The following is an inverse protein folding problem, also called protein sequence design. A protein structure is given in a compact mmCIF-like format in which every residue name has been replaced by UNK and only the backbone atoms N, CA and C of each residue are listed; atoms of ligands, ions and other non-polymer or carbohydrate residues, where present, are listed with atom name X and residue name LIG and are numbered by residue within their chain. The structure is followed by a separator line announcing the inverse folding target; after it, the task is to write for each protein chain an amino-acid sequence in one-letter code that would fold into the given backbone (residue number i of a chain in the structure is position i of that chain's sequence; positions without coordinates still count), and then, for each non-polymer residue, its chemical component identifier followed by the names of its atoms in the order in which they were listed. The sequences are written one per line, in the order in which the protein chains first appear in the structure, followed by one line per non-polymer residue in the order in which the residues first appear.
data_IF_242812245288
#
_entry.id   IF_242812245288
#
_cell.length_a   1.000
_cell.length_b   1.000
_cell.length_c   1.000
_cell.angle_alpha   90.00
_cell.angle_beta   90.00
_cell.angle_gamma   90.00
#
_symmetry.space_group_name_H-M   'P 1'
#
loop_
_entity.id
_entity.type
_entity.pdbx_description
1 polymer ?
#
# COMPACT_ATOMS: atom_id res chain seq x y z
N UNK A 1 -20.43 1.50 51.49
CA UNK A 1 -20.71 1.66 49.87
C UNK A 1 -20.06 0.74 49.34
N UNK A 2 -19.66 -0.19 48.87
CA UNK A 2 -19.13 -1.29 48.31
C UNK A 2 -18.93 -0.62 46.95
N UNK A 3 -17.46 -0.36 46.58
CA UNK A 3 -17.49 0.13 45.56
C UNK A 3 -17.35 -0.98 44.15
N UNK A 4 -17.91 -1.33 43.54
CA UNK A 4 -18.29 -1.99 41.99
C UNK A 4 -16.77 -2.14 41.65
N UNK A 5 -16.21 -3.01 41.54
CA UNK A 5 -15.05 -3.54 40.69
C UNK A 5 -15.50 -3.36 39.86
N UNK A 6 -15.65 -2.71 38.50
CA UNK A 6 -15.76 -3.07 36.73
C UNK A 6 -14.90 -3.70 36.25
N UNK A 7 -14.86 -5.17 36.38
CA UNK A 7 -13.73 -5.95 35.65
C UNK A 7 -14.01 -5.54 34.36
N UNK A 8 -13.15 -4.47 34.02
CA UNK A 8 -12.69 -4.05 32.50
C UNK A 8 -11.60 -5.11 31.95
N UNK A 9 -12.30 -6.05 30.87
CA UNK A 9 -11.15 -6.81 30.27
C UNK A 9 -10.61 -5.44 29.43
N UNK A 10 -9.03 -5.83 29.09
CA UNK A 10 -8.58 -4.72 28.04
C UNK A 10 -8.03 -5.74 27.04
N UNK A 11 -7.61 -5.18 25.86
CA UNK A 11 -7.74 -6.05 24.56
C UNK A 11 -5.67 -5.91 25.28
N UNK A 12 -5.07 -7.66 24.74
CA UNK A 12 -3.71 -7.70 25.07
C UNK A 12 -3.04 -7.99 23.71
N UNK A 13 -1.79 -7.56 23.53
CA UNK A 13 -1.16 -7.46 22.19
C UNK A 13 -1.15 -9.51 22.27
N UNK A 14 -1.76 -10.26 21.10
CA UNK A 14 -1.47 -11.58 21.54
C UNK A 14 -0.05 -12.19 20.43
N UNK A 15 0.26 -11.26 19.84
CA UNK A 15 1.87 -11.48 19.35
C UNK A 15 2.00 -10.75 18.39
N UNK A 16 3.72 -10.54 18.45
CA UNK A 16 4.77 -9.39 17.59
C UNK A 16 5.59 -10.70 16.83
N UNK A 17 4.75 -9.82 15.05
CA UNK A 17 5.71 -10.69 14.39
C UNK A 17 6.84 -9.82 13.96
N UNK A 18 8.10 -10.28 13.50
CA UNK A 18 8.80 -9.84 12.76
C UNK A 18 8.93 -9.18 11.39
N UNK A 19 9.24 -8.14 10.75
CA UNK A 19 9.31 -7.40 9.88
C UNK A 19 9.45 -8.25 8.95
N UNK A 20 9.43 -8.88 7.67
CA UNK A 20 10.14 -9.35 6.54
C UNK A 20 11.55 -8.52 6.04
N UNK A 21 12.03 -8.66 5.42
CA UNK A 21 12.80 -7.97 4.69
C UNK A 21 12.44 -6.77 4.17
N UNK A 22 13.36 -5.98 3.70
CA UNK A 22 12.09 -4.77 2.13
C UNK A 22 12.69 -5.29 1.44
N UNK A 23 11.94 -4.66 0.14
CA UNK A 23 12.59 -5.28 -1.15
C UNK A 23 11.77 -4.41 -1.56
N UNK A 24 11.95 -4.32 -3.37
CA UNK A 24 11.39 -3.61 -4.40
C UNK A 24 9.90 -3.96 -5.38
N UNK A 25 9.35 -2.96 -5.24
CA UNK A 25 7.93 -3.52 -5.95
C UNK A 25 7.92 -2.38 -7.61
N UNK A 26 8.25 -3.22 -7.96
CA UNK A 26 9.02 -2.32 -9.72
C UNK A 26 10.37 -1.68 -9.23
N UNK A 27 10.61 -0.27 -9.70
CA UNK A 27 11.82 0.31 -9.65
C UNK A 27 11.21 1.73 -8.78
N UNK A 28 9.85 1.70 -8.22
CA UNK A 28 8.62 2.96 -7.93
C UNK A 28 8.73 2.85 -6.26
N UNK A 29 8.79 1.53 -5.96
CA UNK A 29 8.17 1.58 -4.67
C UNK A 29 9.22 0.56 -3.91
N UNK A 30 10.37 1.10 -3.01
CA UNK A 30 11.21 0.42 -1.74
C UNK A 30 9.95 0.01 -0.50
N UNK A 31 9.77 -0.87 -0.22
CA UNK A 31 8.38 -1.41 0.54
C UNK A 31 9.11 -2.19 1.90
N UNK A 32 8.34 -1.72 3.16
CA UNK A 32 8.55 -2.92 4.57
C UNK A 32 7.70 -3.53 4.79
N UNK A 33 7.56 -4.89 4.38
CA UNK A 33 6.37 -5.46 4.44
C UNK A 33 5.97 -5.03 6.27
N UNK A 34 4.49 -4.92 6.53
CA UNK A 34 4.06 -5.05 7.62
C UNK A 34 4.01 -6.72 8.29
N UNK A 35 2.51 -7.31 7.27
CA UNK A 35 2.68 -8.59 7.09
C UNK A 35 1.87 -9.04 5.64
N UNK A 36 1.76 -10.10 5.26
CA UNK A 36 1.28 -10.71 4.00
C UNK A 36 0.73 -12.19 4.29
N UNK A 37 -0.22 -12.61 3.21
CA UNK A 37 -0.69 -13.75 3.35
C UNK A 37 0.55 -15.21 3.81
N UNK A 38 1.59 -14.97 3.39
CA UNK A 38 2.64 -15.95 3.86
C UNK A 38 3.05 -16.13 5.58
N UNK A 39 2.77 -15.29 6.03
CA UNK A 39 3.18 -14.87 7.79
C UNK A 39 1.78 -14.67 8.16
N UNK A 40 1.00 -14.06 7.57
CA UNK A 40 -0.18 -13.62 8.41
C UNK A 40 -0.89 -15.02 8.77
N UNK A 41 -1.81 -15.34 10.15
CA UNK A 41 -3.00 -15.93 10.02
C UNK A 41 -4.15 -15.65 9.16
N UNK A 42 -4.78 -16.30 9.81
CA UNK A 42 -6.20 -16.13 9.36
C UNK A 42 -7.18 -14.84 10.27
N UNK A 43 -6.20 -14.34 11.17
CA UNK A 43 -6.73 -13.25 12.53
C UNK A 43 -6.64 -11.92 11.20
N UNK A 44 -6.23 -11.70 10.34
CA UNK A 44 -5.95 -10.83 9.71
C UNK A 44 -6.73 -10.23 8.63
N UNK A 45 -7.92 -11.71 7.95
CA UNK A 45 -8.44 -11.69 7.19
C UNK A 45 -9.87 -10.82 7.35
N UNK A 46 -10.18 -9.98 6.28
CA UNK A 46 -9.50 -10.08 4.70
C UNK A 46 -8.31 -8.98 4.45
N UNK A 47 -8.11 -8.31 5.40
CA UNK A 47 -6.62 -7.75 5.15
C UNK A 47 -5.54 -8.85 4.73
N UNK A 48 -5.23 -8.92 3.56
CA UNK A 48 -3.50 -10.09 3.13
C UNK A 48 -2.61 -9.80 3.08
N UNK A 49 -2.46 -8.45 3.18
CA UNK A 49 -1.04 -8.34 3.00
C UNK A 49 -1.25 -6.38 3.75
N UNK A 50 -0.06 -6.07 4.08
CA UNK A 50 0.17 -4.27 4.33
C UNK A 50 2.19 -4.14 3.95
N UNK A 51 1.90 -3.05 3.26
CA UNK A 51 3.28 -2.76 2.72
C UNK A 51 3.38 -1.16 3.21
N UNK A 52 4.69 -0.98 3.83
CA UNK A 52 4.81 0.80 4.41
C UNK A 52 6.01 1.31 3.26
N UNK A 53 5.93 2.02 2.25
CA UNK A 53 6.87 2.67 1.66
C UNK A 53 7.45 3.71 2.53
N UNK A 54 8.60 3.90 3.18
CA UNK A 54 9.01 4.83 3.68
C UNK A 54 9.85 6.11 2.88
N UNK A 55 9.52 7.64 3.23
CA UNK A 55 10.01 8.06 2.85
C UNK A 55 11.56 8.04 2.16
N UNK A 56 11.59 8.52 0.98
CA UNK A 56 12.87 8.33 0.01
C UNK A 56 12.88 8.97 -1.01
N UNK A 57 14.03 10.07 -1.02
CA UNK A 57 14.32 10.74 -2.64
C UNK A 57 14.12 10.29 -3.59
N UNK A 58 13.78 10.67 -5.00
CA UNK A 58 14.00 9.83 -6.21
C UNK A 58 14.49 11.14 -6.66
N UNK A 59 15.29 10.80 -7.81
CA UNK A 59 16.17 11.94 -9.10
C UNK A 59 14.90 11.62 -9.46
N UNK A 60 14.78 13.11 -10.33
CA UNK A 60 14.14 13.27 -11.56
C UNK A 60 14.22 12.17 -12.39
N UNK A 61 13.13 11.04 -13.30
CA UNK A 61 13.31 10.38 -14.23
C UNK A 61 12.25 10.66 -15.40
N UNK A 62 12.06 11.99 -16.00
CA UNK A 62 10.55 12.32 -16.33
C UNK A 62 10.75 11.36 -17.99
N UNK A 63 12.39 10.38 -18.33
CA UNK A 63 12.13 9.89 -19.50
C UNK A 63 11.57 8.11 -19.44
N UNK A 64 11.92 7.84 -18.62
CA UNK A 64 11.22 7.04 -17.51
C UNK A 64 11.10 6.64 -16.44
N UNK A 65 9.50 7.14 -15.99
CA UNK A 65 8.74 7.06 -14.88
C UNK A 65 9.08 5.64 -14.16
N UNK A 66 9.52 5.89 -12.97
CA UNK A 66 9.56 5.13 -12.07
C UNK A 66 8.34 3.95 -11.66
N UNK A 67 8.38 2.64 -11.49
CA UNK A 67 6.67 2.24 -11.07
C UNK A 67 6.61 0.71 -10.68
N UNK A 68 5.36 -0.01 -11.04
CA UNK A 68 5.30 -1.39 -11.10
C UNK A 68 4.08 -1.39 -12.77
N UNK A 69 4.39 -2.00 -13.37
CA UNK A 69 3.98 -2.57 -14.74
C UNK A 69 2.59 -3.25 -14.40
N UNK A 70 2.04 -3.86 -15.67
CA UNK A 70 0.69 -4.53 -15.51
C UNK A 70 1.01 -5.63 -14.68
N UNK A 71 -0.07 -5.95 -13.46
CA UNK A 71 0.01 -6.61 -13.21
C UNK A 71 -1.55 -7.31 -12.31
N UNK A 72 -1.91 -8.29 -11.87
CA UNK A 72 -3.44 -8.82 -11.87
C UNK A 72 -3.74 -8.54 -10.49
N UNK A 73 -5.20 -8.24 -9.79
CA UNK A 73 -5.58 -8.61 -8.76
C UNK A 73 -6.94 -9.05 -9.15
N UNK A 74 -7.17 -10.46 -7.98
CA UNK A 74 -8.85 -10.90 -8.49
C UNK A 74 -8.97 -10.67 -6.91
N UNK A 75 -10.59 -10.94 -6.64
CA UNK A 75 -11.40 -10.97 -5.65
C UNK A 75 -10.67 -10.02 -4.04
N UNK A 76 -10.35 -9.47 -4.27
CA UNK A 76 -9.83 -8.40 -3.03
C UNK A 76 -10.08 -6.83 -3.28
N UNK A 77 -9.50 -6.00 -2.25
CA UNK A 77 -9.44 -4.90 -2.51
C UNK A 77 -8.12 -4.33 -2.42
N UNK A 78 -7.74 -3.35 -3.07
CA UNK A 78 -6.34 -2.49 -3.07
C UNK A 78 -6.75 -1.13 -2.78
N UNK A 79 -5.46 -0.94 -1.72
CA UNK A 79 -5.98 0.81 -0.98
C UNK A 79 -4.02 1.33 -0.87
N UNK A 80 -4.44 2.27 -1.72
CA UNK A 80 -2.82 2.90 -2.08
C UNK A 80 -3.37 4.13 -0.92
N UNK A 81 -2.33 4.62 0.03
CA UNK A 81 -2.39 6.00 0.86
C UNK A 81 -1.02 6.62 0.48
N UNK A 82 -0.90 8.16 -0.18
CA UNK A 82 0.19 8.68 -0.43
C UNK A 82 0.43 9.96 0.78
N UNK A 83 0.91 8.99 1.89
CA UNK A 83 1.51 10.44 2.74
C UNK A 83 2.42 11.10 2.21
N UNK A 84 3.36 11.18 0.68
CA UNK A 84 3.98 12.24 0.14
C UNK A 84 4.25 11.57 -1.17
N UNK A 85 4.73 12.45 -1.82
CA UNK A 85 4.87 12.49 -3.80
C UNK A 85 3.49 12.11 -4.11
N UNK A 86 3.44 11.53 -5.48
CA UNK A 86 2.44 11.61 -6.52
C UNK A 86 2.63 10.15 -6.97
N UNK A 87 1.31 9.45 -7.73
CA UNK A 87 1.33 7.91 -7.84
C UNK A 87 0.39 7.94 -8.95
N UNK A 88 0.45 7.90 -10.18
CA UNK A 88 -0.40 7.85 -11.28
C UNK A 88 -0.75 6.05 -11.70
N UNK A 89 -1.98 5.72 -11.65
CA UNK A 89 -2.77 4.58 -11.63
C UNK A 89 -3.51 4.33 -13.02
N UNK A 90 -3.77 3.26 -13.70
CA UNK A 90 -4.65 2.69 -14.36
C UNK A 90 -4.87 1.37 -14.61
N UNK A 91 -6.38 1.00 -15.07
CA UNK A 91 -6.40 -0.45 -14.54
C UNK A 91 -7.16 -1.20 -16.18
N UNK A 92 -7.35 -2.28 -16.37
CA UNK A 92 -8.18 -2.55 -17.33
C UNK A 92 -9.50 -2.39 -17.40
N UNK A 93 -10.08 -1.57 -16.48
CA UNK A 93 -11.57 -1.43 -16.36
C UNK A 93 -11.25 0.06 -17.79
N UNK A 94 -10.45 0.73 -17.53
CA UNK A 94 -10.67 2.27 -18.44
C UNK A 94 -10.66 3.06 -16.56
N UNK A 95 -10.49 2.72 -16.04
CA UNK A 95 -10.35 3.88 -14.70
C UNK A 95 -8.64 4.11 -14.49
N UNK A 96 -8.56 5.20 -13.81
CA UNK A 96 -7.08 5.56 -13.82
C UNK A 96 -7.17 7.02 -13.29
N UNK A 97 -6.25 7.39 -12.71
CA UNK A 97 -6.22 8.81 -11.75
C UNK A 97 -4.48 8.63 -11.41
N UNK A 98 -4.60 10.19 -10.89
CA UNK A 98 -3.48 10.42 -9.81
C UNK A 98 -3.39 11.29 -8.81
N UNK A 99 -2.85 10.12 -8.09
CA UNK A 99 -3.08 10.36 -6.32
C UNK A 99 -2.10 11.45 -5.90
N UNK A 100 -2.24 11.85 -4.78
CA UNK A 100 -1.32 12.70 -4.15
C UNK A 100 -1.70 12.75 -2.78
N UNK A 101 -0.24 13.54 -2.04
CA UNK A 101 -0.20 13.70 -0.87
C UNK A 101 -1.61 13.90 -0.21
N UNK A 102 -1.84 13.03 0.77
CA UNK A 102 -3.47 13.17 1.82
C UNK A 102 -3.92 12.48 0.90
N UNK A 103 -3.94 11.84 -0.93
CA UNK A 103 -5.32 11.31 -1.22
C UNK A 103 -4.98 9.81 -1.01
N UNK A 104 -5.77 8.71 -1.09
CA UNK A 104 -6.39 7.73 -1.50
C UNK A 104 -6.91 7.02 -2.89
N UNK A 105 -6.39 6.28 -3.06
CA UNK A 105 -6.65 5.27 -4.01
C UNK A 105 -7.19 3.78 -3.64
N UNK A 106 -8.90 3.67 -4.04
CA UNK A 106 -9.12 2.51 -3.57
C UNK A 106 -10.06 1.64 -4.79
N UNK A 107 -9.34 0.58 -4.85
CA UNK A 107 -9.66 -0.40 -6.19
C UNK A 107 -10.51 -1.76 -5.79
N UNK A 108 -11.76 -1.83 -6.16
CA UNK A 108 -12.27 -3.21 -5.85
C UNK A 108 -11.55 -4.18 -7.32
N UNK A 109 -11.09 -5.25 -6.92
CA UNK A 109 -10.45 -6.03 -8.42
C UNK A 109 -11.77 -7.47 -8.91
N UNK A 110 -12.56 -6.95 -8.06
CA UNK A 110 -13.60 -8.35 -8.41
C UNK A 110 -13.79 -9.37 -8.78
N UNK A 111 -14.32 -9.85 -10.22
CA UNK A 111 -13.86 -10.93 -10.75
C UNK A 111 -12.54 -10.41 -11.49
N UNK A 112 -11.87 -9.76 -11.43
CA UNK A 112 -10.22 -9.79 -11.95
C UNK A 112 -9.99 -8.24 -12.40
N UNK A 113 -8.79 -7.82 -12.54
CA UNK A 113 -8.39 -6.62 -12.91
C UNK A 113 -6.91 -6.55 -12.95
N UNK A 114 -6.47 -5.96 -13.87
CA UNK A 114 -5.28 -5.67 -14.68
C UNK A 114 -4.41 -3.99 -14.06
N UNK A 115 -3.64 -3.90 -13.57
CA UNK A 115 -3.61 -2.32 -13.12
C UNK A 115 -2.09 -2.15 -13.10
N UNK A 116 -1.42 -1.00 -13.17
CA UNK A 116 0.02 -0.54 -13.09
C UNK A 116 0.07 1.24 -12.28
N UNK A 117 0.68 0.91 -11.67
CA UNK A 117 0.98 1.94 -11.25
C UNK A 117 2.15 2.83 -11.28
N UNK A 118 2.52 4.31 -11.79
CA UNK A 118 3.89 4.90 -11.60
C UNK A 118 4.06 6.00 -10.98
N UNK A 119 5.16 6.34 -10.67
CA UNK A 119 5.40 8.05 -10.54
C UNK A 119 4.87 8.70 -11.31
N UNK A 120 3.55 9.94 -10.63
CA UNK A 120 3.21 10.96 -11.67
C UNK A 120 4.31 11.40 -12.46
N UNK A 121 3.61 11.68 -13.60
CA UNK A 121 4.52 12.75 -15.04
C UNK A 121 5.01 14.09 -14.39
N UNK A 122 4.46 14.43 -13.36
CA UNK A 122 4.93 15.58 -12.79
C UNK A 122 6.07 15.99 -11.84
N UNK A 123 6.01 14.54 -10.59
CA UNK A 123 6.76 14.18 -9.67
C UNK A 123 7.58 13.71 -10.25
N UNK A 124 7.97 12.53 -11.64
CA UNK A 124 8.89 12.28 -12.40
C UNK A 124 9.87 13.31 -12.73
N UNK A 125 9.28 14.12 -13.26
CA UNK A 125 10.02 15.44 -13.95
C UNK A 125 10.92 15.84 -12.76
N UNK A 126 10.11 16.63 -11.65
CA UNK A 126 10.26 17.56 -10.61
C UNK A 126 11.48 16.59 -9.58
N UNK A 127 11.67 15.31 -9.39
CA UNK A 127 12.11 13.94 -8.27
C UNK A 127 11.31 14.73 -6.80
N UNK A 128 11.85 13.85 -5.93
CA UNK A 128 10.90 14.62 -4.31
C UNK A 128 11.04 13.52 -3.80
N UNK A 129 10.14 13.51 -2.38
CA UNK A 129 10.04 12.40 -1.58
C UNK A 129 8.89 11.70 -2.10
#
# INVERSE_FOLDING_TARGET
MAMQNSNKTYRQVDKIHAAPRPHWVGDGFHVNPMFNHMVGDKRTDPFLMLDYAAKQYFEPNARAPRGVGQHPHKGFETVTIAYAGEVSHRDSSGSGGTIKTGDVQWMTAGNGVIHEEFHSPEFSQAGGD
#
